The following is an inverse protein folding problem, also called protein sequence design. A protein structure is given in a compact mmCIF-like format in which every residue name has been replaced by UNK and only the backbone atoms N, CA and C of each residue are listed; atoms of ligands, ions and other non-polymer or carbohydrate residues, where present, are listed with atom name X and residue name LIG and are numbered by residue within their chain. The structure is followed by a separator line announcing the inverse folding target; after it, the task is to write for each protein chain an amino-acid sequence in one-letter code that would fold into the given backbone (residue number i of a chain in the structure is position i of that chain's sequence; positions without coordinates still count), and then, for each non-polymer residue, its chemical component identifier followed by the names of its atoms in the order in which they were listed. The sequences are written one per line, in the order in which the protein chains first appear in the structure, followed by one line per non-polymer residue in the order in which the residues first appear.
data_IF_261138798873
#
_entry.id   IF_261138798873
#
_cell.length_a   1.000
_cell.length_b   1.000
_cell.length_c   1.000
_cell.angle_alpha   90.00
_cell.angle_beta   90.00
_cell.angle_gamma   90.00
#
_symmetry.space_group_name_H-M   'P 1'
#
loop_
_entity.id
_entity.type
_entity.pdbx_description
1 polymer ?
#
# COMPACT_ATOMS: atom_id res chain seq x y z
N UNK A 1 24.26 -23.67 -8.41
CA UNK A 1 23.99 -23.11 -6.73
C UNK A 1 23.05 -23.87 -6.60
N UNK A 2 22.46 -24.59 -6.15
CA UNK A 2 20.67 -24.63 -5.58
C UNK A 2 20.90 -24.04 -4.59
N UNK A 3 20.01 -22.59 -5.01
CA UNK A 3 19.47 -21.90 -3.46
C UNK A 3 18.28 -22.87 -2.71
N UNK A 4 18.16 -23.03 -1.86
CA UNK A 4 18.14 -23.61 -0.83
C UNK A 4 17.06 -22.31 0.38
N UNK A 5 15.79 -22.26 -0.24
CA UNK A 5 15.36 -21.23 0.42
C UNK A 5 14.96 -21.69 2.26
N UNK A 6 15.42 -20.83 2.90
CA UNK A 6 14.86 -20.92 4.10
C UNK A 6 14.02 -19.68 5.32
N UNK A 7 13.66 -20.25 6.44
CA UNK A 7 13.30 -18.94 6.93
C UNK A 7 13.35 -19.53 8.40
N UNK A 8 13.62 -18.09 9.19
CA UNK A 8 13.97 -18.52 10.88
C UNK A 8 12.53 -17.51 11.49
N UNK A 9 12.29 -18.18 12.13
CA UNK A 9 10.98 -17.35 12.89
C UNK A 9 11.01 -17.73 14.43
N UNK A 10 11.11 -16.69 15.36
CA UNK A 10 10.86 -16.42 16.74
C UNK A 10 9.10 -16.14 16.96
N UNK A 11 9.33 -16.64 17.81
CA UNK A 11 8.03 -16.38 18.73
C UNK A 11 7.80 -16.76 20.15
N UNK A 12 7.96 -15.24 20.70
CA UNK A 12 8.32 -14.89 22.20
C UNK A 12 9.59 -15.97 22.55
N UNK A 13 9.88 -17.09 22.97
CA UNK A 13 11.22 -17.77 23.42
C UNK A 13 10.88 -18.81 22.20
N UNK A 14 10.16 -19.40 21.74
CA UNK A 14 10.52 -20.46 20.76
C UNK A 14 10.81 -20.02 19.31
N UNK A 15 11.88 -20.92 18.85
CA UNK A 15 12.28 -20.65 17.87
C UNK A 15 12.08 -21.82 16.73
N UNK A 16 12.18 -21.48 15.60
CA UNK A 16 12.13 -22.23 14.55
C UNK A 16 12.69 -21.84 12.90
N UNK A 17 13.69 -22.90 12.84
CA UNK A 17 14.30 -22.64 11.74
C UNK A 17 13.93 -23.90 10.70
N UNK A 18 13.17 -23.73 9.85
CA UNK A 18 13.02 -24.99 8.83
C UNK A 18 12.96 -24.92 7.54
N UNK A 19 13.60 -26.03 6.54
CA UNK A 19 13.39 -25.76 5.43
C UNK A 19 12.05 -26.75 4.77
N UNK A 20 11.36 -26.93 5.77
CA UNK A 20 10.39 -27.81 5.63
C UNK A 20 8.73 -27.57 6.24
N UNK A 21 8.56 -26.46 6.78
CA UNK A 21 7.39 -25.50 7.08
C UNK A 21 6.62 -25.20 5.58
N UNK A 22 5.03 -25.04 6.02
CA UNK A 22 4.33 -23.84 5.00
C UNK A 22 4.19 -22.59 5.50
N UNK A 23 4.86 -21.76 5.04
CA UNK A 23 4.71 -20.62 5.59
C UNK A 23 3.92 -19.45 4.48
N UNK A 24 3.69 -18.48 5.02
CA UNK A 24 2.94 -17.69 4.24
C UNK A 24 2.92 -16.69 4.80
N UNK A 25 3.35 -15.39 4.21
CA UNK A 25 3.27 -14.16 4.91
C UNK A 25 2.96 -12.71 3.67
N UNK A 26 2.10 -12.00 4.22
CA UNK A 26 1.87 -11.19 3.45
C UNK A 26 1.74 -9.86 3.60
N UNK A 27 2.16 -8.57 3.04
CA UNK A 27 2.76 -7.68 3.56
C UNK A 27 2.17 -6.57 2.31
N UNK A 28 1.39 -5.13 2.79
CA UNK A 28 0.72 -4.49 2.10
C UNK A 28 0.90 -3.24 2.62
N UNK A 29 0.18 -1.73 1.52
CA UNK A 29 -0.01 -0.93 2.33
C UNK A 29 -1.34 -0.86 2.76
N UNK A 30 -1.48 0.23 3.95
CA UNK A 30 -2.00 0.37 4.63
C UNK A 30 -3.41 0.82 3.65
N UNK A 31 -4.95 0.70 4.29
CA UNK A 31 -4.94 0.14 5.21
C UNK A 31 -4.96 -1.70 5.47
N UNK A 32 -4.33 -2.28 4.30
CA UNK A 32 -4.28 -3.78 4.58
C UNK A 32 -3.28 -4.32 5.72
N UNK A 33 -3.85 -5.14 6.55
CA UNK A 33 -2.78 -5.41 7.23
C UNK A 33 -1.81 -6.78 6.48
N UNK A 34 -0.58 -6.41 7.42
CA UNK A 34 0.57 -7.48 7.17
C UNK A 34 0.84 -8.57 8.32
N UNK A 35 0.31 -9.75 7.67
CA UNK A 35 0.44 -10.69 8.49
C UNK A 35 1.33 -11.88 7.81
N UNK A 36 1.83 -12.83 8.97
CA UNK A 36 2.26 -14.07 8.60
C UNK A 36 1.51 -15.30 9.36
N UNK A 37 1.58 -15.95 8.21
CA UNK A 37 0.79 -18.06 9.07
C UNK A 37 1.77 -18.92 9.04
N UNK A 38 2.54 -19.88 10.26
CA UNK A 38 3.30 -20.64 9.97
C UNK A 38 2.21 -22.32 10.41
N UNK A 39 2.62 -23.41 9.87
CA UNK A 39 2.39 -24.25 9.99
C UNK A 39 3.32 -25.18 10.73
N UNK A 40 3.53 -25.49 11.97
CA UNK A 40 4.47 -26.58 12.45
C UNK A 40 3.88 -27.43 12.90
N UNK A 41 5.07 -28.60 12.77
CA UNK A 41 4.18 -29.82 13.17
C UNK A 41 4.12 -29.98 14.16
N UNK A 42 2.91 -31.12 15.30
CA UNK A 42 2.48 -30.99 16.03
C UNK A 42 3.85 -31.95 17.21
N UNK A 43 4.81 -32.43 16.35
CA UNK A 43 6.55 -33.03 16.95
C UNK A 43 7.01 -32.10 17.59
N UNK A 44 7.24 -30.54 17.42
CA UNK A 44 7.59 -29.84 17.64
C UNK A 44 6.40 -28.74 18.83
N UNK A 45 6.81 -29.04 20.26
CA UNK A 45 6.01 -28.59 21.12
C UNK A 45 6.14 -26.47 20.60
N UNK A 46 5.27 -26.03 20.32
CA UNK A 46 5.39 -24.66 20.45
C UNK A 46 4.19 -24.02 21.60
N UNK A 47 5.40 -23.41 22.21
CA UNK A 47 5.11 -23.04 23.92
C UNK A 47 4.86 -21.12 23.91
N UNK A 48 4.46 -20.93 22.06
CA UNK A 48 3.83 -19.09 22.36
C UNK A 48 2.77 -18.92 22.48
N UNK A 49 2.58 -17.98 23.25
CA UNK A 49 0.65 -17.81 23.23
C UNK A 49 0.40 -16.19 22.43
N UNK A 50 -0.71 -16.14 22.01
CA UNK A 50 -1.16 -14.26 21.70
C UNK A 50 -1.02 -13.47 22.87
N UNK A 51 -0.02 -12.28 21.85
CA UNK A 51 0.68 -11.18 22.13
C UNK A 51 1.93 -11.23 22.76
N UNK A 52 2.89 -12.75 22.05
CA UNK A 52 4.07 -12.73 22.19
C UNK A 52 4.92 -12.19 21.67
N UNK A 53 5.95 -11.52 21.63
CA UNK A 53 6.77 -11.35 20.51
C UNK A 53 6.94 -12.11 19.06
N UNK A 54 6.72 -11.84 18.27
CA UNK A 54 7.00 -12.24 16.58
C UNK A 54 8.45 -11.86 15.72
N UNK A 55 8.99 -12.61 15.34
CA UNK A 55 9.99 -12.20 14.32
C UNK A 55 9.92 -13.42 13.39
N UNK A 56 10.04 -13.12 12.03
CA UNK A 56 10.08 -13.87 10.69
C UNK A 56 11.33 -13.15 10.14
N UNK A 57 12.47 -14.30 9.76
CA UNK A 57 13.43 -13.64 8.88
C UNK A 57 13.23 -14.68 7.78
N UNK A 58 13.47 -14.17 6.66
CA UNK A 58 13.30 -15.16 5.16
C UNK A 58 14.63 -14.80 4.07
N UNK A 59 15.19 -16.30 4.06
CA UNK A 59 16.93 -15.98 2.79
C UNK A 59 16.08 -16.71 1.94
N UNK A 60 16.01 -16.03 0.41
CA UNK A 60 15.96 -16.35 -0.53
C UNK A 60 17.54 -16.74 -1.90
N UNK A 61 18.39 -17.20 -1.15
CA UNK A 61 20.00 -17.36 -1.40
C UNK A 61 20.51 -16.16 -1.28
N UNK A 62 20.30 -15.01 -1.44
CA UNK A 62 21.30 -13.41 -1.36
C UNK A 62 21.19 -12.75 0.09
N UNK A 63 20.81 -14.33 0.98
CA UNK A 63 21.00 -13.65 2.71
C UNK A 63 19.52 -13.20 3.77
N UNK A 64 19.41 -13.53 4.44
CA UNK A 64 18.64 -13.24 5.37
C UNK A 64 17.96 -12.03 5.88
N UNK A 65 16.50 -11.81 5.36
CA UNK A 65 15.66 -10.29 5.48
C UNK A 65 14.70 -10.90 6.54
N UNK A 66 14.73 -9.71 7.02
CA UNK A 66 13.73 -9.31 8.26
C UNK A 66 12.58 -9.34 7.40
N UNK A 67 11.58 -9.80 7.73
CA UNK A 67 9.92 -9.49 6.82
C UNK A 67 9.46 -8.69 7.54
N UNK A 68 9.29 -9.06 8.37
CA UNK A 68 8.16 -8.82 9.65
C UNK A 68 8.79 -8.86 11.51
N UNK A 69 8.27 -8.38 12.19
CA UNK A 69 8.31 -8.00 13.46
C UNK A 69 6.97 -7.23 14.09
N UNK A 70 6.56 -7.82 15.01
CA UNK A 70 4.98 -7.86 15.63
C UNK A 70 5.01 -8.68 16.95
N UNK A 71 3.38 -9.09 16.63
CA UNK A 71 3.03 -9.87 17.87
C UNK A 71 2.36 -11.53 17.45
N UNK A 72 2.00 -12.55 17.93
CA UNK A 72 1.06 -13.70 17.63
C UNK A 72 -0.31 -12.94 18.09
N UNK A 73 -0.81 -13.18 16.95
CA UNK A 73 -1.98 -13.04 17.49
C UNK A 73 -3.03 -13.96 17.22
N UNK A 74 -2.48 -15.16 16.94
CA UNK A 74 -3.20 -16.51 17.29
C UNK A 74 -2.52 -17.88 17.58
N UNK A 75 -3.25 -18.78 18.03
CA UNK A 75 -2.35 -20.48 17.84
C UNK A 75 -3.32 -21.58 17.87
N UNK A 76 -3.52 -21.95 17.00
CA UNK A 76 -4.56 -22.90 16.91
C UNK A 76 -3.86 -24.84 16.62
N UNK A 77 -3.77 -25.22 17.83
CA UNK A 77 -3.52 -26.42 17.87
C UNK A 77 -4.16 -27.55 17.47
N UNK A 78 -3.98 -28.53 16.36
CA UNK A 78 -4.49 -29.31 15.62
C UNK A 78 -3.46 -30.78 15.59
N UNK A 79 -4.48 -31.87 15.44
CA UNK A 79 -3.82 -33.24 15.76
C UNK A 79 -2.48 -33.37 15.30
N UNK A 80 -2.29 -32.75 13.67
CA UNK A 80 -0.85 -33.12 12.95
C UNK A 80 0.04 -31.55 13.03
N UNK A 81 -0.55 -30.75 13.03
CA UNK A 81 0.37 -29.32 13.50
C UNK A 81 -0.54 -28.04 14.35
N UNK A 82 0.54 -27.77 14.24
CA UNK A 82 -0.25 -26.35 14.98
C UNK A 82 0.14 -25.36 14.07
N UNK A 83 -1.05 -24.24 14.02
CA UNK A 83 -1.20 -23.12 13.00
C UNK A 83 -0.59 -21.75 14.12
N UNK A 84 0.20 -21.14 13.83
CA UNK A 84 0.64 -20.04 14.61
C UNK A 84 0.31 -18.54 14.05
N UNK A 85 -0.61 -17.67 13.91
CA UNK A 85 -0.38 -16.52 12.60
C UNK A 85 0.25 -15.12 13.82
N UNK A 86 0.52 -14.06 13.16
CA UNK A 86 1.21 -13.13 13.74
C UNK A 86 1.12 -12.08 12.43
N UNK A 87 0.88 -11.00 13.67
CA UNK A 87 0.73 -9.69 12.57
C UNK A 87 1.46 -8.05 13.72
N UNK A 88 1.93 -7.33 12.58
CA UNK A 88 2.73 -6.12 12.95
C UNK A 88 2.03 -4.91 13.04
N UNK A 89 1.92 -3.98 13.47
CA UNK A 89 1.25 -2.89 13.96
C UNK A 89 0.19 -2.62 12.89
N UNK A 90 0.62 -3.00 11.87
CA UNK A 90 -0.61 -2.76 11.44
C UNK A 90 -2.19 -3.10 11.69
N UNK A 91 -2.15 -4.56 12.37
CA UNK A 91 -3.22 -5.26 13.13
C UNK A 91 -3.32 -4.14 14.24
N UNK A 92 -2.44 -3.34 14.72
CA UNK A 92 -3.56 -2.53 16.25
C UNK A 92 -4.14 -0.88 15.55
N UNK A 93 -3.21 -0.65 14.35
CA UNK A 93 -3.81 0.48 13.50
C UNK A 93 -5.10 0.24 12.85
N UNK A 94 -5.57 -1.35 12.43
CA UNK A 94 -6.83 -1.92 12.04
C UNK A 94 -7.52 -1.77 13.04
N UNK A 95 -7.46 -2.07 14.61
CA UNK A 95 -8.53 -2.23 15.32
C UNK A 95 -8.64 -1.16 16.11
N UNK A 96 -8.21 -0.28 16.13
CA UNK A 96 -8.38 1.07 16.61
C UNK A 96 -9.33 1.88 16.19
N UNK A 97 -10.10 2.18 16.69
CA UNK A 97 -11.43 3.00 16.13
C UNK A 97 -11.28 4.72 17.20
N UNK A 98 -10.40 5.65 16.34
CA UNK A 98 -10.63 6.80 17.10
C UNK A 98 -11.98 7.89 16.85
N UNK A 99 -12.01 8.16 18.75
CA UNK A 99 -13.15 9.91 18.20
C UNK A 99 -12.69 10.85 18.73
N UNK A 100 -11.38 11.51 17.92
CA UNK A 100 -11.10 12.67 17.73
C UNK A 100 -10.94 13.94 16.88
N UNK A 101 -10.92 14.69 17.88
CA UNK A 101 -10.84 16.13 16.52
C UNK A 101 -9.72 16.58 16.70
N UNK A 102 -9.32 16.95 15.45
CA UNK A 102 -8.12 17.95 15.35
C UNK A 102 -8.44 19.11 14.51
N UNK A 103 -7.27 20.35 15.26
CA UNK A 103 -7.47 21.70 14.70
C UNK A 103 -6.13 22.27 14.38
N UNK A 104 -6.04 22.94 13.45
CA UNK A 104 -5.04 23.41 12.93
C UNK A 104 -3.83 22.44 12.82
N UNK A 105 -4.00 21.14 12.90
CA UNK A 105 -2.66 20.29 12.74
C UNK A 105 -2.61 20.02 11.29
N UNK A 106 -1.10 19.15 11.29
CA UNK A 106 -0.56 18.90 10.01
C UNK A 106 -1.45 17.42 9.75
N UNK A 107 -1.42 16.94 8.62
CA UNK A 107 -1.24 15.67 8.58
C UNK A 107 -0.74 14.60 9.01
N UNK A 108 0.56 14.69 8.80
CA UNK A 108 1.71 14.29 9.59
C UNK A 108 1.13 13.83 11.17
N UNK A 109 0.89 15.07 11.75
CA UNK A 109 0.78 15.06 13.03
C UNK A 109 -0.29 14.17 13.67
N UNK A 110 -1.87 14.31 12.78
CA UNK A 110 -3.06 13.65 12.69
C UNK A 110 -2.20 12.28 12.94
N UNK A 111 -1.71 11.83 11.86
CA UNK A 111 -1.32 10.43 11.57
C UNK A 111 -0.47 10.05 12.86
N UNK A 112 0.77 10.78 13.86
CA UNK A 112 1.07 10.30 14.28
C UNK A 112 0.39 10.49 15.67
N UNK A 113 -0.54 11.22 16.10
CA UNK A 113 -1.59 10.83 17.32
C UNK A 113 -2.29 9.29 16.75
N UNK A 114 -2.93 9.37 16.17
CA UNK A 114 -3.69 7.89 15.73
C UNK A 114 -3.08 6.67 16.08
N UNK A 115 -1.55 6.68 15.24
CA UNK A 115 -0.16 5.62 15.95
C UNK A 115 -0.24 5.69 17.18
N UNK A 116 0.43 6.77 18.21
CA UNK A 116 0.38 6.61 19.15
C UNK A 116 -0.57 5.84 20.31
N UNK A 117 -1.83 6.77 19.93
CA UNK A 117 -3.41 5.86 20.25
C UNK A 117 -3.22 4.58 19.90
N UNK A 118 -3.16 4.14 18.69
CA UNK A 118 -2.34 2.23 18.10
C UNK A 118 -1.54 2.00 19.09
N UNK A 119 -0.55 2.48 20.15
CA UNK A 119 0.99 2.14 20.27
C UNK A 119 1.33 1.91 19.21
N UNK A 120 1.33 2.63 18.37
CA UNK A 120 2.59 2.28 16.96
C UNK A 120 3.24 3.26 17.35
N UNK A 121 4.85 2.98 17.04
CA UNK A 121 5.84 4.28 16.66
C UNK A 121 5.67 4.90 15.30
N UNK A 122 5.98 6.27 15.19
CA UNK A 122 6.34 6.71 13.96
C UNK A 122 7.80 6.22 13.80
N UNK A 123 7.61 5.84 11.88
CA UNK A 123 9.08 6.36 11.52
C UNK A 123 9.45 7.16 10.75
N UNK A 124 9.74 6.87 9.24
CA UNK A 124 9.59 8.27 8.41
C UNK A 124 8.50 9.09 7.91
N UNK A 125 8.14 10.38 8.30
CA UNK A 125 7.11 10.75 7.34
C UNK A 125 7.64 12.25 6.74
N UNK A 126 6.92 11.80 5.34
CA UNK A 126 6.99 12.89 3.78
C UNK A 126 5.20 13.61 3.98
N UNK A 127 4.69 13.51 4.84
CA UNK A 127 3.01 13.77 4.98
C UNK A 127 2.73 15.25 4.84
N UNK A 128 2.86 16.23 3.67
CA UNK A 128 2.85 17.59 4.01
C UNK A 128 1.19 17.39 2.86
N UNK A 129 0.40 17.75 3.99
CA UNK A 129 -0.45 17.51 4.36
C UNK A 129 -1.32 18.80 5.18
N UNK A 130 -1.14 20.59 5.20
CA UNK A 130 -2.06 21.48 6.29
C UNK A 130 -3.38 20.70 6.00
N UNK A 131 -3.88 20.87 7.44
CA UNK A 131 -5.20 20.60 8.15
C UNK A 131 -6.11 22.10 8.58
N UNK A 132 -7.14 22.33 8.19
CA UNK A 132 -7.35 23.36 9.60
C UNK A 132 -7.93 22.57 10.38
N UNK A 133 -9.21 21.70 9.95
CA UNK A 133 -9.61 20.44 11.05
C UNK A 133 -9.77 19.10 10.40
N UNK A 134 -9.73 18.45 11.47
CA UNK A 134 -9.55 16.60 10.80
C UNK A 134 -10.46 16.05 12.36
N UNK A 135 -11.71 15.60 11.82
CA UNK A 135 -12.91 14.77 12.54
C UNK A 135 -11.97 13.06 12.14
N UNK A 136 -11.25 12.50 12.99
CA UNK A 136 -11.42 11.11 13.34
C UNK A 136 -12.72 10.10 13.50
N UNK A 137 -13.50 9.28 13.20
CA UNK A 137 -14.70 9.42 13.33
C UNK A 137 -14.50 7.66 13.70
N UNK A 138 -15.30 6.97 14.72
CA UNK A 138 -15.46 5.81 14.63
C UNK A 138 -15.85 4.43 13.86
N UNK A 139 -16.35 5.01 12.53
CA UNK A 139 -17.03 4.56 11.50
C UNK A 139 -15.58 3.84 10.45
N UNK A 140 -14.42 4.74 10.60
CA UNK A 140 -13.07 4.45 9.92
C UNK A 140 -12.59 3.81 11.22
N UNK A 141 -11.43 3.22 11.10
CA UNK A 141 -9.85 2.66 11.44
C UNK A 141 -9.28 3.47 11.38
N UNK A 142 -7.83 2.86 12.45
CA UNK A 142 -6.89 4.43 12.46
C UNK A 142 -5.86 3.91 11.30
N UNK A 143 -5.97 2.94 10.71
CA UNK A 143 -5.13 2.44 9.78
C UNK A 143 -5.76 2.91 8.33
N UNK A 144 -6.95 3.11 8.46
CA UNK A 144 -8.28 3.85 7.46
C UNK A 144 -8.17 5.10 6.97
N UNK A 145 -7.85 5.82 8.49
CA UNK A 145 -7.83 7.21 8.54
C UNK A 145 -6.42 7.76 8.07
N UNK A 146 -5.21 6.92 8.43
CA UNK A 146 -4.09 6.86 7.85
C UNK A 146 -3.48 7.11 6.51
N UNK A 147 -4.70 6.43 5.92
CA UNK A 147 -4.39 5.80 4.35
C UNK A 147 -5.13 6.65 3.91
N UNK A 148 -6.25 7.35 4.20
CA UNK A 148 -6.97 8.31 3.63
C UNK A 148 -6.11 9.82 3.35
N UNK A 149 -5.51 9.99 4.78
CA UNK A 149 -4.73 11.33 4.56
C UNK A 149 -3.36 11.46 3.92
N UNK A 150 -2.44 9.92 3.57
CA UNK A 150 -1.53 9.89 3.12
C UNK A 150 -2.00 9.94 1.57
N UNK A 151 -3.69 9.26 1.11
CA UNK A 151 -3.65 9.24 -0.35
C UNK A 151 -3.94 11.02 -0.59
N UNK A 152 -4.54 11.90 0.15
CA UNK A 152 -5.27 13.23 -0.06
C UNK A 152 -3.29 13.59 0.28
N UNK A 153 -2.26 13.80 0.63
CA UNK A 153 -1.39 14.31 0.54
C UNK A 153 -0.20 13.53 -0.50
N UNK A 154 -0.28 12.84 -1.27
CA UNK A 154 0.14 11.54 -2.55
C UNK A 154 1.32 11.13 -1.57
N UNK A 155 0.78 11.01 -0.52
CA UNK A 155 2.12 9.54 0.34
C UNK A 155 1.41 8.46 0.12
N UNK A 156 2.24 7.12 0.45
CA UNK A 156 2.07 5.96 0.82
C UNK A 156 1.61 6.04 2.50
N UNK A 157 1.06 5.08 3.11
CA UNK A 157 1.22 4.26 4.03
C UNK A 157 1.40 3.17 4.13
N UNK A 158 2.79 2.76 5.14
CA UNK A 158 3.68 1.45 5.38
C UNK A 158 3.98 1.08 6.97
N UNK A 159 4.16 -0.01 7.39
CA UNK A 159 4.99 -0.47 8.47
C UNK A 159 6.11 -1.07 7.57
N UNK A 160 7.24 0.12 8.52
CA UNK A 160 8.46 -0.21 8.27
C UNK A 160 9.25 -1.92 8.34
N UNK A 161 10.29 -1.89 8.19
CA UNK A 161 10.81 -3.15 8.60
C UNK A 161 11.43 -3.24 10.27
N UNK A 162 11.54 -2.35 10.80
CA UNK A 162 11.27 -2.08 12.29
C UNK A 162 10.16 -1.61 12.96
N UNK A 163 9.05 -1.91 12.52
CA UNK A 163 7.69 -2.26 13.26
C UNK A 163 7.05 -1.14 13.36
N UNK A 164 7.13 0.13 12.58
CA UNK A 164 6.99 1.51 12.51
C UNK A 164 6.12 1.68 11.52
N UNK A 165 5.10 2.91 11.83
CA UNK A 165 4.11 3.61 10.31
C UNK A 165 5.42 4.81 10.02
N UNK A 166 5.47 4.31 8.54
CA UNK A 166 6.00 5.28 8.05
C UNK A 166 5.00 5.79 6.67
N UNK A 167 5.03 7.10 6.47
CA UNK A 167 4.20 7.87 5.32
C UNK A 167 5.63 8.58 4.52
N UNK A 168 5.40 7.37 3.26
CA UNK A 168 6.54 8.13 2.55
C UNK A 168 5.98 8.36 1.66
N UNK A 169 6.18 9.65 0.56
CA UNK A 169 5.98 10.09 -0.93
C UNK A 169 5.93 9.49 -1.64
N UNK A 170 5.07 9.34 -2.69
CA UNK A 170 4.67 8.13 -3.72
C UNK A 170 5.85 8.38 -4.49
N UNK A 171 6.81 6.83 -4.74
CA UNK A 171 7.72 7.35 -5.77
C UNK A 171 7.60 7.22 -7.48
N UNK A 172 8.30 8.44 -7.95
CA UNK A 172 8.08 8.56 -9.07
C UNK A 172 9.91 8.67 -10.24
N UNK A 173 10.40 8.10 -9.07
CA UNK A 173 12.35 7.56 -9.64
C UNK A 173 12.08 6.48 -10.71
N UNK A 174 13.39 6.06 -10.36
CA UNK A 174 13.51 4.73 -11.61
C UNK A 174 13.27 2.97 -10.71
N UNK A 175 13.26 1.92 -11.40
CA UNK A 175 12.77 1.01 -10.34
C UNK A 175 13.85 0.72 -9.37
N UNK A 176 13.59 -0.14 -8.65
CA UNK A 176 14.35 -0.02 -7.43
C UNK A 176 15.03 -1.54 -7.92
N UNK A 177 13.98 -2.22 -8.17
CA UNK A 177 14.66 -3.36 -9.00
C UNK A 177 14.31 -4.28 -10.13
N UNK A 178 14.61 -4.55 -11.43
CA UNK A 178 13.84 -5.39 -12.54
C UNK A 178 14.11 -6.58 -12.27
N UNK A 179 12.71 -7.05 -12.89
CA UNK A 179 12.26 -8.38 -12.58
C UNK A 179 11.93 -8.89 -14.26
N UNK A 180 12.56 -9.70 -15.16
CA UNK A 180 12.51 -10.68 -16.56
C UNK A 180 11.85 -11.89 -16.13
N UNK A 181 11.14 -11.56 -17.27
CA UNK A 181 9.90 -12.64 -17.35
C UNK A 181 11.18 -14.87 -17.92
N UNK A 182 11.05 -15.32 -17.49
CA UNK A 182 12.02 -16.53 -17.56
C UNK A 182 13.52 -16.50 -16.41
N UNK A 183 13.11 -15.34 -15.78
CA UNK A 183 14.52 -15.38 -15.10
C UNK A 183 14.28 -15.40 -13.72
N UNK A 184 13.83 -14.00 -12.96
CA UNK A 184 13.08 -13.95 -11.89
C UNK A 184 11.42 -14.15 -11.95
N UNK A 185 10.92 -13.57 -13.19
CA UNK A 185 9.23 -14.40 -12.68
C UNK A 185 8.96 -15.54 -13.73
N UNK A 186 7.75 -15.94 -12.91
CA UNK A 186 7.28 -17.43 -13.12
C UNK A 186 6.15 -16.97 -14.17
N UNK A 187 5.23 -16.36 -13.99
CA UNK A 187 4.13 -15.82 -14.60
C UNK A 187 3.53 -14.17 -14.48
N UNK A 188 3.25 -13.88 -14.91
CA UNK A 188 2.35 -12.46 -15.18
C UNK A 188 1.06 -12.19 -15.74
N UNK A 189 -0.02 -11.56 -15.18
CA UNK A 189 -1.09 -11.04 -15.41
C UNK A 189 -1.23 -9.22 -15.32
N UNK A 190 -1.10 -9.14 -16.47
CA UNK A 190 -1.71 -7.63 -16.40
C UNK A 190 -2.81 -7.09 -16.67
N UNK A 191 -3.48 -6.76 -16.49
CA UNK A 191 -5.16 -5.92 -16.74
C UNK A 191 -5.52 -4.34 -16.65
N UNK A 192 -5.64 -4.23 -17.99
CA UNK A 192 -6.00 -3.00 -17.78
C UNK A 192 -7.87 -2.91 -17.57
N UNK A 193 -8.25 -1.58 -16.99
CA UNK A 193 -9.13 -1.40 -16.52
C UNK A 193 -9.62 0.01 -17.60
N UNK A 194 -11.14 0.12 -18.27
CA UNK A 194 -11.40 1.59 -18.28
C UNK A 194 -11.39 1.90 -17.19
N UNK A 195 -10.93 3.37 -17.54
CA UNK A 195 -10.40 4.32 -16.42
C UNK A 195 -11.78 5.27 -15.86
N UNK A 196 -12.56 4.90 -14.95
CA UNK A 196 -13.69 5.74 -15.15
C UNK A 196 -13.29 7.27 -15.03
N UNK A 197 -14.21 7.57 -15.62
CA UNK A 197 -14.49 9.27 -15.66
C UNK A 197 -13.55 10.21 -13.84
N UNK A 198 -12.75 10.83 -14.19
CA UNK A 198 -11.95 11.86 -13.41
C UNK A 198 -13.09 11.76 -11.92
N UNK A 199 -12.91 10.95 -10.96
CA UNK A 199 -13.25 11.88 -9.54
C UNK A 199 -12.60 12.88 -9.03
N UNK A 200 -12.93 13.59 -8.69
CA UNK A 200 -12.08 15.04 -8.13
C UNK A 200 -12.48 15.08 -6.51
N UNK A 201 -11.88 15.00 -5.85
CA UNK A 201 -12.27 15.82 -4.79
C UNK A 201 -12.38 17.31 -4.35
N UNK A 202 -13.82 17.34 -4.01
CA UNK A 202 -13.86 18.77 -3.57
C UNK A 202 -13.68 19.24 -2.14
N UNK A 203 -12.91 20.70 -1.80
CA UNK A 203 -13.31 20.87 -0.48
C UNK A 203 -14.79 21.63 -0.04
N UNK A 204 -14.93 20.87 0.70
CA UNK A 204 -16.72 20.99 1.22
C UNK A 204 -16.39 21.27 3.08
N UNK A 205 -17.11 22.50 3.25
CA UNK A 205 -17.30 22.93 4.32
C UNK A 205 -18.27 22.85 4.97
N UNK A 206 -18.78 22.87 6.15
CA UNK A 206 -20.36 23.14 6.58
C UNK A 206 -20.64 24.98 6.36
N UNK A 207 -21.46 25.16 6.29
CA UNK A 207 -21.96 26.60 5.47
C UNK A 207 -21.74 27.34 6.94
N UNK A 208 -20.48 27.69 7.17
CA UNK A 208 -20.30 29.29 8.08
C UNK A 208 -20.80 30.40 7.98
N UNK A 209 -21.17 31.22 8.75
CA UNK A 209 -21.05 32.75 8.88
C UNK A 209 -20.40 33.20 7.68
N UNK A 210 -20.43 34.49 7.32
CA UNK A 210 -19.52 35.22 6.57
C UNK A 210 -17.82 35.63 7.98
N UNK A 211 -18.17 35.60 9.08
CA UNK A 211 -17.45 35.42 10.40
C UNK A 211 -16.75 34.41 10.93
N UNK A 212 -17.09 33.11 9.88
CA UNK A 212 -16.61 32.08 10.75
C UNK A 212 -15.02 31.99 10.09
N UNK A 213 -14.41 31.43 11.43
CA UNK A 213 -12.77 31.01 10.86
C UNK A 213 -12.43 30.59 9.70
N UNK A 214 -11.50 30.49 8.85
CA UNK A 214 -11.20 29.91 7.51
C UNK A 214 -11.19 28.24 7.44
N UNK A 215 -11.28 27.78 8.72
CA UNK A 215 -11.68 26.09 8.89
C UNK A 215 -12.90 25.69 8.63
N UNK A 216 -13.68 26.71 9.10
CA UNK A 216 -15.02 26.48 8.66
C UNK A 216 -15.97 27.05 7.69
N UNK A 217 -15.14 28.21 7.06
CA UNK A 217 -15.85 28.62 5.24
C UNK A 217 -15.76 27.20 4.75
N UNK A 218 -16.84 27.82 3.52
CA UNK A 218 -17.14 26.49 2.44
C UNK A 218 -15.60 27.02 1.62
N UNK A 219 -15.38 25.84 0.99
CA UNK A 219 -14.30 26.44 0.17
C UNK A 219 -14.89 25.54 -1.61
N UNK A 220 -14.56 26.08 -2.40
CA UNK A 220 -14.91 26.10 -3.75
C UNK A 220 -13.23 25.88 -4.21
N UNK A 221 -13.28 24.25 -4.85
CA UNK A 221 -11.76 23.99 -5.54
C UNK A 221 -12.01 24.55 -6.73
N UNK A 222 -10.51 24.91 -7.55
CA UNK A 222 -10.73 25.56 -8.52
C UNK A 222 -10.82 23.93 -9.78
N UNK A 223 -11.64 23.80 -10.70
CA UNK A 223 -10.64 22.01 -11.54
C UNK A 223 -9.80 22.17 -12.03
N UNK A 224 -8.83 21.31 -12.05
CA UNK A 224 -7.88 20.98 -12.42
C UNK A 224 -7.92 21.37 -14.20
N UNK A 225 -7.22 21.73 -14.61
CA UNK A 225 -7.32 22.04 -16.11
C UNK A 225 -8.00 20.89 -16.98
N UNK A 226 -7.10 19.50 -16.54
CA UNK A 226 -7.03 18.47 -17.25
C UNK A 226 -8.56 17.63 -16.82
N UNK A 227 -9.15 18.13 -15.91
CA UNK A 227 -10.26 18.00 -15.67
C UNK A 227 -11.75 18.40 -16.19
N UNK A 228 -10.93 19.57 -17.27
CA UNK A 228 -12.24 20.06 -18.13
C UNK A 228 -11.77 19.82 -19.88
N UNK A 229 -11.31 19.10 -19.71
CA UNK A 229 -10.89 18.51 -21.02
C UNK A 229 -12.86 18.40 -21.90
N UNK A 230 -13.34 18.55 -23.09
CA UNK A 230 -14.34 18.16 -23.44
C UNK A 230 -14.73 16.73 -23.66
N UNK A 231 -15.49 16.35 -23.23
CA UNK A 231 -16.89 15.15 -23.27
C UNK A 231 -15.74 14.54 -21.94
N UNK A 232 -15.33 14.69 -20.80
CA UNK A 232 -14.65 14.00 -19.54
C UNK A 232 -15.81 14.54 -18.80
N UNK A 233 -16.71 13.54 -18.48
CA UNK A 233 -17.09 13.94 -17.13
C UNK A 233 -16.56 13.34 -16.06
N UNK A 234 -16.45 14.51 -14.92
CA UNK A 234 -16.34 14.47 -13.73
C UNK A 234 -16.99 14.36 -12.21
N UNK A 235 -16.54 13.03 -11.70
CA UNK A 235 -17.53 12.48 -10.86
C UNK A 235 -16.78 13.61 -9.32
N UNK A 236 -17.58 14.49 -8.74
CA UNK A 236 -17.08 15.03 -8.07
C UNK A 236 -17.34 14.83 -6.43
N UNK A 237 -16.55 14.59 -5.84
CA UNK A 237 -17.09 14.08 -3.96
C UNK A 237 -16.32 15.10 -3.46
N UNK A 238 -17.12 15.29 -2.08
CA UNK A 238 -17.21 16.54 -0.92
C UNK A 238 -15.81 15.23 0.29
N UNK A 239 -14.55 16.20 0.00
CA UNK A 239 -14.04 16.02 1.06
C UNK A 239 -13.29 16.85 2.07
N UNK A 240 -14.75 16.90 3.44
CA UNK A 240 -14.72 18.27 4.12
C UNK A 240 -13.25 18.49 4.71
N UNK A 241 -12.51 18.24 5.05
CA UNK A 241 -11.00 18.34 5.76
C UNK A 241 -10.32 18.81 4.21
N UNK A 242 -11.08 19.29 3.44
CA UNK A 242 -10.00 19.94 2.12
C UNK A 242 -10.63 21.42 2.27
N UNK A 243 -10.09 22.09 3.26
CA UNK A 243 -10.65 23.51 3.82
C UNK A 243 -10.04 24.69 2.64
N UNK A 244 -8.78 24.63 2.02
CA UNK A 244 -7.56 25.54 1.55
C UNK A 244 -7.85 25.33 -0.08
N UNK A 245 -7.90 26.73 -0.89
CA UNK A 245 -7.96 25.86 -2.33
C UNK A 245 -6.67 25.53 -2.65
N UNK A 246 -5.42 26.11 -1.90
CA UNK A 246 -3.94 24.86 -2.03
C UNK A 246 -3.82 23.90 -1.82
N UNK A 247 -4.74 23.21 -0.43
CA UNK A 247 -4.37 22.00 -0.18
C UNK A 247 -6.16 21.54 -1.21
N UNK A 248 -7.09 21.88 -1.58
CA UNK A 248 -7.68 20.83 -2.54
C UNK A 248 -7.15 20.95 -3.56
N UNK A 249 -6.10 21.66 -4.07
CA UNK A 249 -5.93 21.45 -5.51
C UNK A 249 -4.56 20.41 -5.39
N UNK A 250 -3.48 20.33 -4.38
CA UNK A 250 -2.53 19.32 -4.38
C UNK A 250 -3.42 17.77 -3.96
N UNK A 251 -4.54 18.05 -3.45
CA UNK A 251 -5.36 16.45 -3.00
C UNK A 251 -5.83 16.09 -4.39
N UNK A 252 -6.47 16.73 -5.16
CA UNK A 252 -7.11 16.42 -6.25
C UNK A 252 -5.92 15.91 -7.20
N UNK A 253 -4.58 16.61 -7.64
CA UNK A 253 -3.62 15.93 -8.14
C UNK A 253 -2.95 14.95 -7.69
N UNK A 254 -2.77 14.78 -6.97
CA UNK A 254 -2.64 13.27 -5.97
C UNK A 254 -2.95 12.19 -6.17
N UNK A 255 -4.67 12.33 -5.95
CA UNK A 255 -5.92 11.52 -6.43
C UNK A 255 -5.41 11.25 -7.96
N UNK A 256 -5.82 12.27 -8.65
CA UNK A 256 -5.47 11.51 -10.10
C UNK A 256 -3.96 10.91 -10.07
N UNK A 257 -3.09 11.23 -9.77
CA UNK A 257 -2.26 10.68 -9.73
C UNK A 257 -2.38 8.75 -9.64
N UNK A 258 -3.19 8.54 -8.32
CA UNK A 258 -3.53 7.50 -7.96
C UNK A 258 -4.46 6.96 -8.88
N UNK A 259 -5.10 7.57 -9.68
CA UNK A 259 -6.38 6.58 -9.94
C UNK A 259 -5.91 6.50 -11.60
N UNK A 260 -4.84 7.16 -12.24
CA UNK A 260 -4.14 7.09 -13.50
C UNK A 260 -3.33 5.63 -13.16
N UNK A 261 -2.64 5.10 -11.55
CA UNK A 261 -1.88 4.29 -11.50
C UNK A 261 -3.24 3.19 -11.76
N UNK A 262 -4.12 2.97 -11.32
CA UNK A 262 -4.93 1.86 -10.86
C UNK A 262 -5.74 1.66 -11.93
N UNK A 263 -5.81 2.01 -12.89
CA UNK A 263 -6.32 2.03 -14.27
C UNK A 263 -5.66 0.58 -15.11
N UNK A 264 -4.21 0.56 -14.22
CA UNK A 264 -3.91 -0.89 -15.08
C UNK A 264 -2.94 -1.38 -13.74
N UNK A 265 -3.64 -3.09 -13.44
CA UNK A 265 -2.69 -3.31 -12.41
C UNK A 265 -2.20 -4.74 -13.11
N UNK A 266 -1.05 -5.19 -11.79
CA UNK A 266 -0.15 -5.82 -12.26
C UNK A 266 -0.89 -7.13 -11.09
N UNK A 267 -0.52 -8.37 -11.56
CA UNK A 267 -0.69 -9.60 -10.92
C UNK A 267 0.72 -10.52 -10.75
N UNK A 268 1.91 -10.45 -10.34
CA UNK A 268 2.81 -11.41 -11.15
C UNK A 268 3.43 -12.93 -9.96
N UNK A 269 4.16 -13.76 -10.45
CA UNK A 269 4.55 -14.36 -9.17
C UNK A 269 5.97 -15.00 -10.47
N UNK A 270 7.15 -14.33 -8.85
CA UNK A 270 8.48 -14.93 -8.94
C UNK A 270 9.05 -15.71 -7.99
N UNK A 271 9.72 -16.34 -8.23
CA UNK A 271 10.94 -17.06 -7.32
C UNK A 271 10.57 -16.03 -5.80
N UNK A 272 11.16 -17.08 -5.10
CA UNK A 272 11.39 -16.15 -3.55
C UNK A 272 12.32 -15.19 -3.85
N UNK A 273 11.41 -13.91 -3.21
CA UNK A 273 12.28 -12.44 -3.55
C UNK A 273 12.07 -11.79 -2.24
N UNK A 274 12.73 -12.02 -1.23
CA UNK A 274 12.53 -11.56 0.31
C UNK A 274 12.77 -9.68 0.27
N UNK A 275 13.45 -9.25 -0.17
CA UNK A 275 13.93 -7.94 -0.68
C UNK A 275 12.50 -7.21 -0.62
N UNK A 276 11.59 -7.53 -1.65
CA UNK A 276 10.37 -7.02 -1.94
C UNK A 276 9.29 -6.73 -0.97
N UNK A 277 8.74 -5.37 -1.22
CA UNK A 277 8.14 -4.78 -0.03
C UNK A 277 6.60 -3.94 -1.09
N UNK A 278 6.02 -3.31 -0.08
CA UNK A 278 4.67 -2.60 -0.50
C UNK A 278 5.83 -1.50 -0.75
N UNK A 279 5.43 -0.34 -1.47
CA UNK A 279 5.47 0.82 -1.83
C UNK A 279 6.99 0.84 -2.74
N UNK A 280 7.58 -0.01 -3.02
CA UNK A 280 9.08 -0.48 -4.03
C UNK A 280 8.44 -0.11 -5.57
N UNK A 281 9.07 0.08 -6.14
CA UNK A 281 9.12 0.23 -7.64
C UNK A 281 9.72 -0.91 -8.22
N UNK A 282 9.31 -1.45 -9.07
CA UNK A 282 9.70 -2.41 -10.08
C UNK A 282 9.41 -2.25 -11.43
N UNK A 283 10.06 -3.39 -12.26
CA UNK A 283 10.34 -2.84 -13.76
C UNK A 283 10.34 -4.00 -14.16
N UNK A 284 9.10 -4.58 -15.14
CA UNK A 284 9.10 -5.82 -15.81
C UNK A 284 9.28 -5.67 -17.27
N UNK A 285 10.12 -6.60 -17.38
CA UNK A 285 10.61 -6.76 -18.96
C UNK A 285 11.06 -7.86 -19.70
N UNK A 286 10.35 -8.25 -20.89
CA UNK A 286 10.79 -9.15 -21.44
C UNK A 286 9.63 -10.40 -21.66
N UNK A 287 8.22 -9.50 -21.26
CA UNK A 287 7.29 -10.49 -21.74
C UNK A 287 7.00 -10.82 -23.06
N UNK A 288 6.83 -12.02 -23.60
CA UNK A 288 6.19 -12.14 -24.42
C UNK A 288 5.07 -11.17 -25.12
N UNK A 289 4.58 -10.71 -24.62
CA UNK A 289 3.71 -9.32 -24.87
C UNK A 289 4.35 -8.20 -24.17
N UNK A 290 5.52 -7.69 -25.00
CA UNK A 290 5.68 -6.34 -24.88
C UNK A 290 4.75 -4.90 -23.97
N UNK A 291 3.77 -5.18 -25.00
CA UNK A 291 2.58 -3.74 -23.90
C UNK A 291 2.54 -4.23 -22.50
N UNK A 292 2.75 -5.47 -22.02
CA UNK A 292 2.89 -5.79 -20.62
C UNK A 292 4.24 -5.53 -19.83
N UNK A 293 5.20 -4.78 -20.72
CA UNK A 293 6.56 -4.42 -19.83
C UNK A 293 6.00 -2.89 -19.39
N UNK A 294 6.60 -2.84 -18.13
CA UNK A 294 6.67 -1.25 -17.63
C UNK A 294 6.77 -1.02 -16.17
N UNK A 295 6.42 0.22 -15.74
CA UNK A 295 6.90 0.16 -13.98
C UNK A 295 5.99 0.22 -13.31
N UNK A 296 5.95 -0.57 -12.23
CA UNK A 296 4.93 -1.01 -11.12
C UNK A 296 5.29 -0.49 -9.65
N UNK A 297 4.73 0.08 -9.27
CA UNK A 297 4.29 0.47 -7.71
C UNK A 297 3.67 -0.76 -7.10
N UNK A 298 4.47 -1.75 -6.17
CA UNK A 298 3.77 -2.74 -5.26
C UNK A 298 3.15 -2.04 -4.42
N UNK A 299 2.16 -2.88 -4.38
CA UNK A 299 0.60 -2.60 -3.47
C UNK A 299 0.38 -3.41 -2.11
N UNK A 300 1.03 -4.80 -2.74
CA UNK A 300 1.00 -5.94 -1.89
C UNK A 300 1.96 -6.89 -2.53
N UNK A 301 2.46 -7.62 -1.24
CA UNK A 301 3.59 -8.41 -1.60
C UNK A 301 3.27 -9.80 -0.29
N UNK A 302 3.09 -10.95 -1.53
CA UNK A 302 3.09 -12.68 -0.66
C UNK A 302 3.87 -13.21 -0.60
N UNK A 303 4.87 -13.79 0.44
CA UNK A 303 5.60 -14.74 0.51
C UNK A 303 5.45 -15.81 0.96
N UNK A 304 5.71 -17.04 0.08
CA UNK A 304 5.25 -18.44 0.60
C UNK A 304 6.41 -19.23 0.36
N UNK A 305 6.61 -19.87 1.67
CA UNK A 305 7.70 -21.04 1.77
C UNK A 305 6.65 -22.67 1.59
N UNK A 306 7.14 -23.25 0.94
CA UNK A 306 6.25 -24.48 1.24
C UNK A 306 7.42 -25.68 1.58
N UNK A 307 7.28 -26.78 2.54
CA UNK A 307 7.94 -27.83 2.24
C UNK A 307 8.23 -28.88 0.64
N UNK A 308 9.80 -28.36 0.84
CA UNK A 308 10.29 -29.31 -0.70
C UNK A 308 9.98 -28.66 -1.98
N UNK A 309 9.92 -27.25 -1.45
CA UNK A 309 9.40 -26.21 -2.81
C UNK A 309 10.53 -25.06 -2.64
N UNK A 310 11.17 -24.28 -3.87
CA UNK A 310 11.64 -23.18 -4.02
C UNK A 310 11.06 -22.18 -3.94
N UNK A 311 9.48 -21.68 -2.98
CA UNK A 311 9.02 -21.08 -2.78
C UNK A 311 8.98 -19.80 -3.63
N UNK A 312 8.08 -19.11 -3.48
CA UNK A 312 7.47 -18.18 -4.31
C UNK A 312 6.93 -17.01 -3.49
N UNK A 313 7.02 -15.03 -4.68
CA UNK A 313 6.93 -14.51 -4.35
C UNK A 313 5.61 -14.33 -5.27
N UNK A 314 4.47 -13.73 -4.34
CA UNK A 314 3.06 -13.14 -5.39
C UNK A 314 2.95 -11.90 -5.42
N UNK A 315 3.29 -10.67 -6.39
CA UNK A 315 3.44 -9.61 -6.10
C UNK A 315 1.57 -8.84 -6.90
N UNK A 316 1.25 -7.58 -5.95
CA UNK A 316 0.20 -6.97 -6.38
C UNK A 316 0.81 -5.75 -6.84
N UNK A 317 0.47 -5.08 -7.92
CA UNK A 317 0.70 -3.61 -8.14
C UNK A 317 0.27 -2.87 -9.28
N UNK A 318 0.49 -1.56 -9.38
CA UNK A 318 -0.71 -0.55 -10.16
C UNK A 318 0.66 0.03 -10.97
N UNK A 319 0.20 0.84 -12.23
CA UNK A 319 1.55 1.11 -12.63
C UNK A 319 1.42 2.43 -12.61
N UNK A 320 2.97 2.72 -12.16
CA UNK A 320 3.57 4.49 -12.19
C UNK A 320 3.64 4.79 -13.62
N UNK A 321 3.33 4.70 -14.29
CA UNK A 321 3.51 5.87 -15.93
C UNK A 321 1.55 5.76 -15.54
N UNK A 322 1.65 7.03 -15.68
CA UNK A 322 0.59 7.73 -16.24
C UNK A 322 -0.23 7.06 -17.64
N UNK A 323 -1.30 6.31 -17.66
CA UNK A 323 -1.76 5.57 -18.66
C UNK A 323 -1.59 7.04 -20.04
N UNK A 324 -0.87 6.75 -20.48
CA UNK A 324 -1.13 7.34 -21.73
C UNK A 324 -2.00 6.49 -22.48
N UNK A 325 -3.15 7.52 -22.48
CA UNK A 325 -4.54 7.54 -22.77
C UNK A 325 -4.46 5.71 -23.91
N UNK A 326 -5.66 5.32 -23.98
CA UNK A 326 -5.80 4.49 -24.69
C UNK A 326 -5.10 4.56 -26.50
N UNK A 327 -4.91 3.62 -26.94
CA UNK A 327 -4.00 3.58 -27.93
C UNK A 327 -4.78 3.93 -29.03
N UNK A 328 -5.94 4.21 -28.99
CA UNK A 328 -7.50 4.77 -30.14
C UNK A 328 -7.54 6.17 -29.90
N UNK A 329 -7.44 6.68 -29.03
CA UNK A 329 -7.36 8.30 -28.69
C UNK A 329 -6.13 8.98 -28.83
N UNK A 330 -5.01 8.27 -29.17
CA UNK A 330 -4.10 8.63 -30.05
C UNK A 330 -4.25 9.04 -31.66
N UNK A 331 -4.77 7.67 -31.93
CA UNK A 331 -5.37 8.00 -33.68
C UNK A 331 -5.98 9.22 -33.85
N UNK A 332 -7.28 9.58 -33.24
CA UNK A 332 -7.95 10.66 -33.01
C UNK A 332 -7.59 12.03 -33.22
N UNK A 333 -6.43 11.99 -32.01
CA UNK A 333 -6.30 13.21 -32.16
C UNK A 333 -5.19 14.11 -33.45
N UNK A 334 -4.61 12.95 -33.98
CA UNK A 334 -3.12 12.72 -35.07
C UNK A 334 -4.62 13.06 -36.53
N UNK A 335 -5.33 12.41 -36.17
CA UNK A 335 -5.87 12.77 -37.58
C UNK A 335 -6.81 14.02 -37.51
N UNK A 336 -7.31 14.66 -36.48
CA UNK A 336 -8.23 15.92 -36.47
C UNK A 336 -7.04 16.76 -36.32
N UNK A 337 -5.37 17.14 -36.53
CA UNK A 337 -4.73 18.00 -36.39
C UNK A 337 -4.31 18.04 -38.48
N UNK A 338 -4.26 16.76 -39.11
CA UNK A 338 -4.43 16.94 -40.50
C UNK A 338 -5.60 16.97 -41.14
N UNK A 339 -6.52 17.35 -40.84
CA UNK A 339 -7.42 17.73 -41.88
C UNK A 339 -7.51 19.44 -41.96
N UNK A 340 -7.01 20.14 -40.97
CA UNK A 340 -6.91 21.61 -40.87
C UNK A 340 -5.66 22.08 -41.85
N UNK A 341 -4.84 21.27 -42.07
CA UNK A 341 -3.91 21.73 -43.47
C UNK A 341 -4.15 21.72 -44.85
#
# INVERSE_FOLDING_TARGET
MTLSPSASITLGDFRYDSHGTCLSVTLSLLPGVNSFSIDVPSAATVSCEPGDPARLNLNGGEGSTTLLVGTVRGVRRGFSRTRVTAADASADLASLRSAATFIGQAGADVAARLADEAGVSMGDNDLDLPLSAYAADQRRTAAEHVSYLAGLGGALAVIDADNRLALRRRPSGPADLALRYGRELIACDVRDFAVAAPAVPIGNGPAGSADAPDALRPTTTPLPDRATAPGIDARWFAAPVLRTPGVAVAAAAAYQMTRAGAGRRLRARAFLLPKLRPGMVIEIQSLPDSLADGTWLLTRVTHRLRAHDAGTTVLDGESLAASTGLPGLRAAAVAAVGSLL
#
